data_IF_533100666770
#
_entry.id   IF_533100666770
#
_cell.length_a   1.000
_cell.length_b   1.000
_cell.length_c   1.000
_cell.angle_alpha   90.00
_cell.angle_beta   90.00
_cell.angle_gamma   90.00
#
_symmetry.space_group_name_H-M   'P 1'
#
loop_
_entity.id
_entity.type
_entity.pdbx_description
1 polymer ?
#
# COMPACT_ATOMS: atom_id res chain seq x y z
N UNK A 1 -66.49 -44.92 -3.94
CA UNK A 1 -65.94 -43.09 -2.87
C UNK A 1 -65.44 -42.94 -1.91
N UNK A 2 -63.83 -43.07 -2.08
CA UNK A 2 -62.87 -42.94 -1.38
C UNK A 2 -61.67 -42.28 -1.73
N UNK A 3 -60.84 -42.89 -3.29
CA UNK A 3 -59.94 -41.82 -3.49
C UNK A 3 -59.95 -40.55 -4.10
N UNK A 4 -61.34 -39.87 -4.23
CA UNK A 4 -61.50 -38.74 -4.80
C UNK A 4 -61.35 -37.92 -3.80
N UNK A 5 -61.21 -38.43 -2.66
CA UNK A 5 -61.18 -37.38 -1.18
C UNK A 5 -59.57 -37.14 -0.90
N UNK A 6 -58.61 -38.08 -1.43
CA UNK A 6 -57.00 -38.00 -0.53
C UNK A 6 -56.40 -37.09 -2.27
N UNK A 7 -56.74 -37.33 -3.48
CA UNK A 7 -56.35 -36.59 -4.65
C UNK A 7 -56.44 -35.01 -4.03
N UNK A 8 -57.49 -34.85 -3.78
CA UNK A 8 -57.26 -33.34 -3.51
C UNK A 8 -56.81 -32.52 -2.29
N UNK A 9 -56.54 -33.73 -1.44
CA UNK A 9 -55.43 -33.50 -0.01
C UNK A 9 -54.06 -33.60 -0.53
N UNK A 10 -53.66 -34.61 -1.63
CA UNK A 10 -52.22 -34.20 -1.89
C UNK A 10 -52.13 -33.18 -2.44
N UNK A 11 -52.79 -32.43 -3.18
CA UNK A 11 -52.43 -31.24 -3.92
C UNK A 11 -52.45 -30.02 -3.31
N UNK A 12 -53.07 -30.10 -1.97
CA UNK A 12 -52.83 -29.53 -1.39
C UNK A 12 -51.94 -29.21 -0.47
N UNK A 13 -51.17 -30.38 -0.23
CA UNK A 13 -49.87 -30.13 0.72
C UNK A 13 -48.88 -29.51 -0.56
N UNK A 14 -48.92 -30.17 -1.58
CA UNK A 14 -47.83 -30.16 -2.36
C UNK A 14 -47.58 -28.35 -2.80
N UNK A 15 -48.71 -27.47 -2.64
CA UNK A 15 -48.68 -26.76 -2.97
C UNK A 15 -48.39 -25.35 -1.60
N UNK A 16 -48.03 -26.08 -0.36
CA UNK A 16 -47.57 -25.31 1.13
C UNK A 16 -46.51 -25.08 0.90
N UNK A 17 -45.38 -26.28 -0.04
CA UNK A 17 -44.28 -26.46 0.21
C UNK A 17 -42.98 -25.24 -1.06
N UNK A 18 -44.08 -24.53 -1.57
CA UNK A 18 -43.48 -23.83 -2.57
C UNK A 18 -43.44 -22.14 -2.13
N UNK A 19 -44.05 -21.15 -0.91
CA UNK A 19 -44.25 -20.28 -0.33
C UNK A 19 -42.87 -19.81 0.39
N UNK A 20 -41.73 -20.37 0.62
CA UNK A 20 -40.31 -20.07 1.69
C UNK A 20 -39.33 -19.90 0.33
N UNK A 21 -39.44 -19.19 -0.71
CA UNK A 21 -38.53 -18.36 -1.40
C UNK A 21 -38.35 -17.41 -0.09
N UNK A 22 -37.75 -17.59 0.58
CA UNK A 22 -36.76 -16.50 0.94
C UNK A 22 -35.55 -15.67 -0.54
N UNK A 23 -36.20 -14.97 -1.13
CA UNK A 23 -35.64 -13.98 -1.95
C UNK A 23 -34.67 -13.12 -0.84
N UNK A 24 -33.38 -13.70 -0.23
CA UNK A 24 -32.73 -12.87 0.01
C UNK A 24 -32.32 -11.62 -1.06
N UNK A 25 -32.90 -11.08 -1.30
CA UNK A 25 -32.76 -9.98 -1.84
C UNK A 25 -31.06 -9.50 -1.54
N UNK A 26 -30.32 -10.05 -2.16
CA UNK A 26 -28.26 -9.95 -2.41
C UNK A 26 -28.79 -8.18 -2.91
N UNK A 27 -28.81 -7.70 -1.90
CA UNK A 27 -28.71 -5.67 -1.94
C UNK A 27 -27.41 -6.10 -2.07
N UNK A 28 -27.19 -5.62 -3.13
CA UNK A 28 -25.51 -5.35 -3.88
C UNK A 28 -25.65 -4.02 -3.17
N UNK A 29 -25.36 -3.76 -1.77
CA UNK A 29 -25.10 -2.74 -0.92
C UNK A 29 -23.73 -2.18 -0.82
N UNK A 30 -23.44 -0.81 -1.92
CA UNK A 30 -21.98 -0.57 -1.51
C UNK A 30 -21.93 -0.25 -0.52
N UNK A 31 -21.01 -0.34 0.34
CA UNK A 31 -20.38 -0.21 1.36
C UNK A 31 -19.78 1.27 1.84
N UNK A 32 -19.60 1.72 0.64
CA UNK A 32 -18.98 3.44 0.86
C UNK A 32 -17.68 2.70 0.77
N UNK A 33 -17.02 4.23 0.71
CA UNK A 33 -15.31 4.17 0.59
C UNK A 33 -14.87 6.03 0.83
N UNK A 34 -13.66 5.50 0.83
CA UNK A 34 -12.59 7.04 1.29
C UNK A 34 -12.15 7.29 -0.73
N UNK A 35 -12.01 8.19 -0.61
CA UNK A 35 -11.65 8.73 -2.36
C UNK A 35 -10.59 8.46 -2.70
N UNK A 36 -10.00 7.63 -1.57
CA UNK A 36 -8.25 7.12 -2.16
C UNK A 36 -8.15 5.29 -1.71
N UNK A 37 -9.56 5.03 -1.35
CA UNK A 37 -9.24 3.63 -0.69
C UNK A 37 -8.82 2.22 -1.22
N UNK A 38 -8.40 2.46 -2.75
CA UNK A 38 -7.63 1.56 -3.38
C UNK A 38 -6.25 1.77 -3.20
N UNK A 39 -5.47 3.17 -2.76
CA UNK A 39 -4.33 3.74 -2.64
C UNK A 39 -3.97 3.51 -0.74
N UNK A 40 -5.40 3.21 0.24
CA UNK A 40 -4.94 3.72 1.18
C UNK A 40 -4.96 1.87 1.77
N UNK A 41 -3.76 2.20 2.95
CA UNK A 41 -3.45 0.74 3.42
C UNK A 41 -2.15 0.20 4.59
N UNK A 42 -2.42 -0.35 5.45
CA UNK A 42 -0.87 -1.30 5.92
C UNK A 42 -0.21 -1.69 4.64
N UNK A 43 1.36 -1.44 4.63
CA UNK A 43 2.38 -2.02 3.75
C UNK A 43 3.25 -2.96 4.41
N UNK A 44 3.65 -3.89 3.92
CA UNK A 44 4.79 -4.09 4.56
C UNK A 44 5.59 -4.16 3.62
N UNK A 45 6.59 -3.54 3.45
CA UNK A 45 8.11 -2.96 3.26
C UNK A 45 9.48 -2.94 3.43
N UNK A 46 10.34 -3.07 2.65
CA UNK A 46 11.58 -2.78 2.76
C UNK A 46 11.95 -1.47 2.20
N UNK A 47 13.49 -1.00 2.72
CA UNK A 47 13.89 -0.17 2.40
C UNK A 47 15.51 -0.06 1.98
N UNK A 48 15.90 -0.08 0.48
CA UNK A 48 16.58 -0.61 -0.12
C UNK A 48 17.72 0.70 -0.23
N UNK A 49 18.82 0.54 -0.40
CA UNK A 49 19.79 1.37 -1.12
C UNK A 49 20.71 1.27 -2.00
N UNK A 50 20.97 2.16 -2.48
CA UNK A 50 21.68 1.50 -4.22
C UNK A 50 22.95 1.33 -3.80
N UNK A 51 23.57 0.22 -4.56
CA UNK A 51 24.38 -0.60 -4.86
C UNK A 51 25.74 0.20 -5.26
N UNK A 52 25.39 0.96 -6.22
CA UNK A 52 26.31 2.23 -7.04
C UNK A 52 26.64 3.62 -6.22
N UNK A 53 25.73 3.97 -5.44
CA UNK A 53 25.78 5.03 -4.53
C UNK A 53 26.71 4.64 -3.58
N UNK A 54 26.44 3.40 -2.38
CA UNK A 54 27.11 2.53 -1.88
C UNK A 54 28.50 2.78 -1.94
N UNK A 55 28.95 2.22 -3.05
CA UNK A 55 30.28 1.95 -3.50
C UNK A 55 31.00 3.61 -3.34
N UNK A 56 30.53 4.47 -3.57
CA UNK A 56 30.85 5.84 -4.31
C UNK A 56 30.75 6.34 -2.61
N UNK A 57 29.91 6.26 -1.72
CA UNK A 57 29.82 6.79 -0.49
C UNK A 57 30.98 6.32 0.54
N UNK A 58 30.99 4.92 0.85
CA UNK A 58 32.34 4.34 1.10
C UNK A 58 33.44 3.68 0.45
N UNK A 59 33.94 4.52 -0.70
CA UNK A 59 34.82 5.25 -1.32
C UNK A 59 35.62 3.39 -1.77
N UNK A 60 34.53 2.70 -2.28
CA UNK A 60 35.07 1.46 -3.14
C UNK A 60 35.16 1.80 -4.76
N UNK A 61 34.55 3.03 -5.43
CA UNK A 61 34.18 3.35 -6.33
C UNK A 61 34.47 5.36 -6.74
N UNK A 62 35.34 5.54 -7.57
CA UNK A 62 35.71 7.20 -7.83
C UNK A 62 34.62 7.78 -8.37
N UNK A 63 33.64 7.30 -8.94
CA UNK A 63 32.46 7.55 -10.03
C UNK A 63 31.14 7.90 -9.27
N UNK A 64 31.01 9.00 -9.11
CA UNK A 64 29.28 9.17 -8.51
C UNK A 64 28.15 8.71 -9.47
N UNK A 65 27.05 7.92 -8.91
CA UNK A 65 26.14 8.03 -10.17
C UNK A 65 25.00 8.85 -9.95
N UNK A 66 25.29 10.18 -9.72
CA UNK A 66 24.37 11.09 -9.55
C UNK A 66 22.79 10.55 -9.92
N UNK A 67 22.75 10.12 -8.66
CA UNK A 67 20.85 9.93 -8.54
C UNK A 67 20.38 11.00 -8.36
N UNK A 68 20.57 12.18 -8.43
CA UNK A 68 19.68 13.32 -8.28
C UNK A 68 19.28 14.13 -8.92
N UNK A 69 19.98 13.58 -10.43
CA UNK A 69 19.52 14.13 -12.28
C UNK A 69 18.78 12.95 -12.51
N UNK A 70 18.63 11.86 -11.50
CA UNK A 70 18.00 10.36 -12.60
C UNK A 70 16.70 10.61 -12.32
N UNK A 71 15.90 9.95 -13.90
CA UNK A 71 14.70 10.09 -13.81
C UNK A 71 14.22 8.70 -12.96
N UNK A 72 12.54 8.67 -13.35
CA UNK A 72 12.45 7.73 -12.35
C UNK A 72 12.82 5.84 -13.14
N UNK A 73 12.53 5.97 -14.44
CA UNK A 73 12.80 4.98 -15.12
C UNK A 73 14.53 4.61 -14.68
N UNK A 74 15.20 5.58 -14.79
CA UNK A 74 16.47 5.45 -14.22
C UNK A 74 16.85 4.80 -13.27
N UNK A 75 16.13 5.42 -11.99
CA UNK A 75 16.38 4.86 -10.58
C UNK A 75 16.10 3.69 -10.61
N UNK A 76 14.75 2.87 -11.63
CA UNK A 76 14.32 1.17 -11.31
C UNK A 76 15.20 0.55 -12.08
N UNK A 77 16.06 0.99 -12.90
CA UNK A 77 16.92 0.36 -13.74
C UNK A 77 18.38 0.07 -12.90
N UNK A 78 18.22 0.89 -11.54
CA UNK A 78 19.55 0.26 -10.70
C UNK A 78 19.60 -1.04 -9.81
N UNK A 79 20.44 -1.10 -9.02
CA UNK A 79 20.52 -2.11 -8.15
C UNK A 79 20.42 -1.62 -6.84
N UNK A 80 19.71 -2.14 -6.32
CA UNK A 80 19.16 -1.77 -4.69
C UNK A 80 19.20 -3.35 -3.80
N UNK A 81 19.74 -2.41 -2.48
CA UNK A 81 19.67 -3.81 -1.59
C UNK A 81 19.40 -3.41 0.04
N UNK A 82 19.49 -4.12 0.87
CA UNK A 82 19.21 -3.54 2.06
C UNK A 82 20.31 -3.89 2.72
N UNK A 83 21.20 -3.13 2.69
CA UNK A 83 22.48 -3.15 3.01
C UNK A 83 22.61 -2.69 4.34
N UNK A 84 21.91 -2.26 4.94
CA UNK A 84 21.87 -1.73 6.49
C UNK A 84 21.07 -2.86 7.39
N UNK A 85 20.34 -4.23 6.64
CA UNK A 85 19.16 -5.58 7.01
C UNK A 85 17.92 -4.84 7.90
N UNK A 86 17.87 -3.60 7.47
CA UNK A 86 16.53 -3.41 8.25
C UNK A 86 15.54 -4.24 8.11
N UNK A 87 15.24 -4.42 7.46
CA UNK A 87 14.16 -6.08 7.27
C UNK A 87 12.99 -5.82 6.88
N UNK A 88 11.91 -6.21 7.07
CA UNK A 88 10.53 -5.87 7.00
C UNK A 88 9.92 -4.87 7.87
N UNK A 89 9.52 -3.37 7.50
CA UNK A 89 8.69 -2.38 8.09
C UNK A 89 7.52 -2.04 7.53
N UNK A 90 6.95 -1.58 8.76
CA UNK A 90 4.82 -0.95 8.24
C UNK A 90 5.36 0.13 7.95
N UNK A 91 4.20 0.81 6.48
CA UNK A 91 4.13 1.78 6.10
C UNK A 91 2.55 1.82 5.95
N UNK A 92 1.97 3.16 5.81
CA UNK A 92 0.66 3.49 6.21
C UNK A 92 0.34 4.69 5.25
N UNK A 93 -0.52 4.41 4.07
CA UNK A 93 -1.14 5.09 3.35
C UNK A 93 -2.85 5.39 3.53
N UNK A 94 -3.30 6.38 3.87
CA UNK A 94 -4.70 6.27 4.19
C UNK A 94 -5.59 8.15 3.60
N UNK A 95 -6.50 8.43 3.69
CA UNK A 95 -7.14 9.94 3.51
C UNK A 95 -6.82 10.86 4.47
N UNK A 96 -6.74 11.91 3.90
CA UNK A 96 -6.84 12.77 4.37
C UNK A 96 -8.20 13.24 4.92
N UNK A 97 -8.72 14.23 6.21
CA UNK A 97 -9.59 14.28 6.50
C UNK A 97 -10.57 15.03 5.69
N UNK A 98 -10.25 15.83 4.61
CA UNK A 98 -10.43 16.20 3.33
C UNK A 98 -11.42 15.21 3.17
N UNK A 99 -11.00 14.34 2.21
CA UNK A 99 -11.21 12.94 1.44
C UNK A 99 -11.60 13.43 0.39
N UNK A 100 -10.62 14.16 -0.28
CA UNK A 100 -10.33 14.07 -1.53
C UNK A 100 -9.44 13.02 -2.50
N UNK A 101 -9.57 12.84 -3.59
CA UNK A 101 -8.86 12.12 -4.35
C UNK A 101 -7.77 12.01 -4.96
N UNK A 102 -6.99 13.50 -4.62
CA UNK A 102 -5.73 14.15 -4.89
C UNK A 102 -4.83 14.09 -4.17
N UNK A 103 -5.12 13.88 -2.43
CA UNK A 103 -3.95 13.88 -1.81
C UNK A 103 -4.07 12.72 -0.91
N UNK A 104 -3.05 12.23 -0.45
CA UNK A 104 -3.56 11.29 0.90
C UNK A 104 -2.34 11.70 2.10
N UNK A 105 -2.37 11.00 3.27
CA UNK A 105 -1.11 10.29 4.29
C UNK A 105 -0.09 9.38 3.73
N UNK A 106 1.13 9.73 3.94
CA UNK A 106 2.17 8.82 3.62
C UNK A 106 2.81 8.29 4.97
N UNK A 107 2.86 7.78 5.78
CA UNK A 107 3.31 7.88 7.48
C UNK A 107 3.99 5.87 7.21
N UNK A 108 4.85 6.50 8.56
CA UNK A 108 5.62 4.76 9.23
C UNK A 108 4.50 4.93 10.56
N UNK A 109 4.06 6.05 10.73
CA UNK A 109 2.98 5.56 12.20
C UNK A 109 2.52 4.54 11.77
N UNK A 110 1.33 3.76 13.17
CA UNK A 110 0.21 2.66 12.97
C UNK A 110 -1.09 3.84 13.39
N UNK A 111 -0.62 4.50 14.33
CA UNK A 111 -2.20 5.41 14.59
C UNK A 111 -1.71 6.19 16.26
N UNK A 112 -0.36 5.86 16.90
CA UNK A 112 0.44 6.92 17.70
C UNK A 112 1.47 7.20 16.84
N UNK A 113 1.42 8.38 17.89
CA UNK A 113 3.18 9.32 17.28
C UNK A 113 4.34 8.55 18.17
N UNK A 114 3.89 7.49 18.98
CA UNK A 114 4.88 6.71 19.35
C UNK A 114 5.21 5.29 18.61
N UNK A 115 4.54 4.90 17.75
CA UNK A 115 4.19 3.58 17.00
C UNK A 115 4.69 3.49 15.90
N UNK A 116 6.03 4.06 15.35
CA UNK A 116 6.53 4.52 13.95
C UNK A 116 7.69 3.33 13.87
N UNK A 117 7.87 3.00 12.76
CA UNK A 117 8.87 1.50 12.33
C UNK A 117 10.12 2.42 12.08
N UNK A 118 10.25 3.16 11.64
CA UNK A 118 11.16 3.30 10.36
C UNK A 118 12.08 4.98 10.97
N UNK A 119 11.61 6.11 9.69
CA UNK A 119 12.33 6.86 9.86
C UNK A 119 11.49 8.30 10.53
N UNK A 120 10.02 8.05 11.58
CA UNK A 120 9.53 8.44 12.12
C UNK A 120 8.77 9.97 11.35
N UNK A 121 8.16 9.82 10.01
CA UNK A 121 7.70 10.45 9.16
C UNK A 121 6.51 10.19 8.71
N UNK A 122 5.79 11.85 8.46
CA UNK A 122 4.35 11.58 8.43
C UNK A 122 4.03 13.21 7.52
N UNK A 123 4.06 12.73 6.28
CA UNK A 123 3.87 14.22 5.12
C UNK A 123 2.13 13.47 4.56
N UNK A 124 1.94 14.44 3.43
CA UNK A 124 1.05 14.69 2.43
C UNK A 124 1.50 14.45 1.39
N UNK A 125 0.96 13.06 0.50
CA UNK A 125 1.94 13.01 -0.82
C UNK A 125 0.43 13.10 -2.32
N UNK A 126 0.93 14.28 -3.19
CA UNK A 126 -0.37 14.51 -4.20
C UNK A 126 -0.37 12.41 -4.61
N UNK A 127 -1.83 12.62 -5.26
CA UNK A 127 -1.97 11.41 -6.05
C UNK A 127 -2.85 11.80 -7.19
N UNK A 128 -2.70 10.78 -8.21
CA UNK A 128 -3.14 10.44 -9.26
C UNK A 128 -4.13 8.89 -8.90
N UNK A 129 -5.17 8.78 -8.47
CA UNK A 129 -6.10 8.08 -8.36
C UNK A 129 -5.89 7.14 -9.42
N UNK A 130 -6.57 7.63 -10.45
CA UNK A 130 -6.97 6.74 -11.84
C UNK A 130 -5.20 5.67 -12.20
N UNK A 131 -4.48 6.67 -12.06
CA UNK A 131 -2.70 5.92 -12.19
C UNK A 131 -2.20 5.24 -10.95
N UNK A 132 -2.87 5.24 -10.04
CA UNK A 132 -2.60 4.57 -8.91
C UNK A 132 -0.91 4.92 -8.46
N UNK A 133 -1.10 6.27 -8.59
CA UNK A 133 0.53 7.22 -8.27
C UNK A 133 0.44 7.92 -7.47
N UNK A 134 1.47 8.45 -6.65
CA UNK A 134 1.98 9.10 -5.71
C UNK A 134 3.24 9.54 -5.35
N UNK A 135 3.16 11.05 -5.60
CA UNK A 135 4.80 11.88 -5.27
C UNK A 135 4.84 12.93 -4.26
N UNK A 136 5.84 13.02 -3.89
CA UNK A 136 6.01 14.90 -3.18
C UNK A 136 7.21 15.46 -4.26
N UNK A 137 7.06 16.73 -3.89
CA UNK A 137 7.92 17.53 -4.32
C UNK A 137 8.79 17.58 -2.66
N UNK A 138 10.11 18.72 -2.98
CA UNK A 138 10.73 18.70 -0.91
C UNK A 138 9.59 19.02 -0.15
N UNK A 139 9.17 18.55 1.07
CA UNK A 139 8.10 18.73 1.66
C UNK A 139 8.66 18.34 2.85
N UNK A 140 7.82 19.25 3.85
CA UNK A 140 8.50 18.65 5.32
C UNK A 140 7.80 18.28 6.03
N UNK A 141 8.60 16.92 6.76
CA UNK A 141 8.24 15.88 7.49
C UNK A 141 7.22 16.52 8.77
N UNK A 142 5.95 16.15 8.91
CA UNK A 142 4.83 16.86 9.98
C UNK A 142 5.53 16.22 11.41
N UNK A 143 6.03 15.56 11.45
CA UNK A 143 6.61 14.80 13.35
C UNK A 143 7.37 15.14 13.86
N UNK A 144 8.67 15.96 13.16
CA UNK A 144 9.61 16.69 13.49
C UNK A 144 10.36 17.74 12.71
N UNK A 145 10.93 18.36 13.20
CA UNK A 145 11.80 19.58 12.03
C UNK A 145 13.00 18.92 11.64
N UNK A 146 13.22 19.72 10.55
CA UNK A 146 15.03 19.05 10.28
C UNK A 146 14.91 18.09 8.68
N UNK A 147 14.11 17.45 8.43
CA UNK A 147 13.92 16.71 7.84
C UNK A 147 12.67 17.05 6.69
N UNK A 148 13.22 16.80 4.98
CA UNK A 148 12.63 17.05 4.60
C UNK A 148 12.06 15.85 3.33
N UNK A 149 11.28 15.76 3.36
CA UNK A 149 10.88 14.14 2.23
C UNK A 149 10.55 14.87 0.45
N UNK A 150 11.24 14.13 0.08
CA UNK A 150 10.79 13.99 -1.84
C UNK A 150 10.40 12.47 -1.79
N UNK A 151 9.41 12.23 -2.32
CA UNK A 151 9.01 10.91 -3.37
C UNK A 151 8.61 11.35 -4.84
N UNK A 152 9.55 10.10 -5.16
CA UNK A 152 9.34 10.12 -6.90
C UNK A 152 8.85 8.52 -7.22
N UNK A 153 7.92 8.61 -8.22
CA UNK A 153 7.66 7.67 -8.78
C UNK A 153 7.11 6.53 -7.84
N UNK A 154 6.53 7.01 -6.89
CA UNK A 154 5.15 6.24 -5.79
C UNK A 154 4.19 5.78 -6.82
N UNK A 155 3.94 4.13 -6.60
CA UNK A 155 3.05 3.60 -7.50
C UNK A 155 2.28 2.15 -6.66
N UNK A 156 1.22 2.24 -6.83
CA UNK A 156 0.28 1.06 -5.85
C UNK A 156 -0.55 0.27 -7.52
N UNK A 157 0.23 -1.28 -7.44
CA UNK A 157 -0.33 -2.08 -8.10
C UNK A 157 -1.31 -3.18 -8.03
N UNK A 158 -2.33 -3.28 -8.00
CA UNK A 158 -3.33 -4.43 -7.91
C UNK A 158 -2.95 -5.72 -8.01
N UNK A 159 -2.79 -6.60 -7.41
CA UNK A 159 -2.66 -8.02 -7.05
C UNK A 159 -1.22 -8.22 -7.72
N UNK A 160 -0.27 -7.84 -7.79
CA UNK A 160 0.98 -7.61 -8.49
C UNK A 160 2.46 -8.18 -7.79
N UNK A 161 2.03 -8.50 -6.17
CA UNK A 161 2.79 -8.52 -5.14
C UNK A 161 2.73 -9.97 -5.09
N UNK A 162 3.91 -11.04 -4.60
CA UNK A 162 3.02 -12.40 -3.75
C UNK A 162 3.90 -12.25 -2.59
N UNK A 163 2.87 -12.88 -1.82
CA UNK A 163 3.25 -12.72 -0.28
C UNK A 163 4.07 -13.87 0.27
N UNK A 164 4.48 -13.93 1.33
CA UNK A 164 5.63 -14.83 2.06
C UNK A 164 4.79 -16.31 1.66
N UNK A 165 3.11 -16.21 1.76
CA UNK A 165 3.00 -17.56 1.81
C UNK A 165 1.94 -18.07 0.43
N UNK A 166 2.51 -17.36 -0.65
CA UNK A 166 2.18 -17.40 -2.11
C UNK A 166 1.05 -16.92 -2.51
N UNK A 167 0.34 -16.12 -1.74
CA UNK A 167 -1.04 -15.60 -2.27
C UNK A 167 -0.66 -13.90 -3.02
N UNK A 168 -1.50 -13.74 -4.18
CA UNK A 168 -1.37 -12.52 -4.90
C UNK A 168 -1.79 -11.04 -3.46
N UNK A 169 -1.03 -10.16 -3.92
CA UNK A 169 -1.18 -9.12 -3.13
C UNK A 169 -0.84 -7.70 -3.77
N UNK A 170 -1.41 -7.09 -3.60
CA UNK A 170 -1.27 -5.28 -3.97
C UNK A 170 0.30 -4.95 -3.99
N UNK A 171 0.80 -4.33 -4.81
CA UNK A 171 2.36 -3.75 -4.56
C UNK A 171 2.10 -2.53 -4.48
N UNK A 172 3.38 -2.09 -3.32
CA UNK A 172 3.76 -0.52 -3.80
C UNK A 172 4.90 -0.36 -3.63
N UNK A 173 5.64 0.53 -4.11
CA UNK A 173 7.02 0.89 -4.77
C UNK A 173 7.04 2.56 -4.84
N UNK A 174 8.39 3.41 -4.05
CA UNK A 174 8.93 4.50 -4.22
C UNK A 174 10.21 4.86 -4.42
N UNK A 175 10.81 5.99 -4.74
CA UNK A 175 12.15 6.19 -4.10
C UNK A 175 11.85 7.56 -3.72
N UNK A 176 12.46 7.19 -1.98
CA UNK A 176 12.56 8.09 -0.87
C UNK A 176 13.24 8.41 -0.68
N UNK A 177 13.77 10.21 -0.78
CA UNK A 177 14.51 10.90 -0.02
C UNK A 177 14.35 11.34 1.72
N UNK A 178 15.20 11.13 2.03
CA UNK A 178 15.02 12.03 3.68
C UNK A 178 16.65 12.82 3.71
N UNK A 179 16.11 13.90 3.72
CA UNK A 179 16.94 15.20 3.73
C UNK A 179 17.97 15.11 4.99
N UNK A 180 17.58 14.44 6.30
CA UNK A 180 18.78 14.19 7.08
C UNK A 180 19.44 12.88 7.05
N UNK A 181 19.33 11.74 6.29
CA UNK A 181 19.94 11.07 6.07
C UNK A 181 21.58 10.97 6.17
N UNK A 182 22.11 10.51 7.53
CA UNK A 182 23.57 10.49 7.76
C UNK A 182 24.82 9.95 6.98
N UNK A 183 24.44 8.85 6.19
CA UNK A 183 25.34 8.19 5.08
C UNK A 183 25.12 8.79 4.27
N UNK A 184 24.40 9.73 3.65
CA UNK A 184 24.48 10.43 2.48
C UNK A 184 23.75 10.02 1.16
N UNK A 185 22.78 9.10 1.31
CA UNK A 185 22.46 8.57 -0.02
C UNK A 185 21.22 9.01 -0.24
N UNK A 186 21.16 9.47 -1.53
CA UNK A 186 20.30 10.46 -2.43
C UNK A 186 19.12 9.94 -2.33
N UNK A 187 18.82 8.81 -2.50
CA UNK A 187 16.91 7.62 -2.35
C UNK A 187 17.49 6.63 -2.06
N UNK A 188 16.24 6.31 -1.48
CA UNK A 188 16.28 4.85 -0.74
C UNK A 188 14.84 4.37 -1.73
N UNK A 189 14.93 2.62 -2.16
CA UNK A 189 13.99 1.93 -2.81
C UNK A 189 12.86 1.66 -1.42
N UNK A 190 12.01 1.92 -1.40
CA UNK A 190 10.60 1.50 -0.39
C UNK A 190 10.14 0.46 -2.27
N UNK A 191 9.79 -0.51 -1.23
CA UNK A 191 9.28 -1.73 -2.12
C UNK A 191 8.62 -3.19 -1.09
N UNK A 192 7.22 -3.17 -1.57
CA UNK A 192 6.76 -4.22 -0.68
C UNK A 192 5.34 -4.85 -0.97
N UNK A 193 4.47 -4.82 -0.14
CA UNK A 193 3.23 -5.47 -0.73
C UNK A 193 1.86 -4.79 0.56
N UNK A 194 0.71 -5.63 0.18
CA UNK A 194 0.02 -4.76 1.32
C UNK A 194 -0.20 -6.25 2.19
N UNK A 195 -0.47 -5.61 3.73
CA UNK A 195 -0.64 -6.68 4.73
C UNK A 195 -1.85 -7.47 5.13
N UNK A 196 -1.29 -8.74 4.94
CA UNK A 196 -2.82 -9.49 4.89
C UNK A 196 -3.41 -9.95 6.03
N UNK A 197 -2.53 -9.23 7.34
CA UNK A 197 -3.66 -9.27 8.36
C UNK A 197 -2.80 -10.78 9.39
N UNK A 198 -2.45 -11.95 8.40
CA UNK A 198 -1.76 -12.44 9.09
C UNK A 198 -0.13 -12.55 10.06
N UNK A 199 0.03 -12.49 11.05
CA UNK A 199 1.80 -12.26 11.36
C UNK A 199 2.33 -13.18 10.36
N UNK A 200 2.21 -14.13 10.05
CA UNK A 200 3.53 -14.58 9.17
C UNK A 200 3.80 -13.79 8.01
N UNK A 201 2.76 -12.99 7.70
CA UNK A 201 2.95 -12.21 6.48
C UNK A 201 3.92 -10.82 6.50
N UNK A 202 3.86 -10.63 7.98
CA UNK A 202 4.47 -9.32 8.88
C UNK A 202 6.02 -9.08 8.44
#
# INVERSE_FOLDING_TARGET
>A
MIMKKYILILFSALLMSATFVACDVETDEEPGATNVVKMAGQWTVTFEQSIDEYYYLFGYSDTDPDLSSMTVDQLEALEWEDLFENGKLSVFTYNTAANTADEMWFSDYAASADDYTFWQYKLKVDVDYEAGTFSCETTPNTSYEGCDITILGGKIMEGAATTPRGAAADSIVAYVKFSDYSYGFTYMKMAGYRYTGFDADK
#
